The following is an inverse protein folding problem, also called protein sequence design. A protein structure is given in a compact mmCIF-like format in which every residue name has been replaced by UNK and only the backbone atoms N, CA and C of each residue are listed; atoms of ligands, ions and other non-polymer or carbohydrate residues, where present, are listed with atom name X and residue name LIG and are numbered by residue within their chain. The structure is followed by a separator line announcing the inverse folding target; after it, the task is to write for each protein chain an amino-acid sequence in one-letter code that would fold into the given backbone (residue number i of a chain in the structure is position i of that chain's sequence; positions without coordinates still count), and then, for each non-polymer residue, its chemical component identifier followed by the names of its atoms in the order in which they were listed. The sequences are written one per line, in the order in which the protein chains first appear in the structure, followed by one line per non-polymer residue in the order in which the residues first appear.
data_IF_817194241863
#
_entry.id   IF_817194241863
#
_cell.length_a   1.000
_cell.length_b   1.000
_cell.length_c   1.000
_cell.angle_alpha   90.00
_cell.angle_beta   90.00
_cell.angle_gamma   90.00
#
_symmetry.space_group_name_H-M   'P 1'
#
loop_
_entity.id
_entity.type
_entity.pdbx_description
1 polymer ?
#
# COMPACT_ATOMS: atom_id res chain seq x y z
N UNK A 1 3.05 -18.90 -10.14
CA UNK A 1 2.76 -19.41 -8.79
C UNK A 1 2.22 -18.47 -8.01
N UNK A 2 1.09 -17.81 -7.69
CA UNK A 2 0.66 -16.76 -6.96
C UNK A 2 1.81 -15.95 -5.78
N UNK A 3 1.76 -14.59 -6.26
CA UNK A 3 2.66 -13.26 -5.56
C UNK A 3 2.14 -13.48 -4.29
N UNK A 4 3.18 -13.93 -3.41
CA UNK A 4 3.00 -13.44 -2.08
C UNK A 4 3.74 -11.99 -2.20
N UNK A 5 2.26 -11.19 -2.54
CA UNK A 5 2.37 -9.46 -2.05
C UNK A 5 2.15 -9.80 -0.05
N UNK A 6 3.34 -9.98 0.30
CA UNK A 6 3.82 -9.38 1.46
C UNK A 6 3.34 -8.36 2.24
N UNK A 7 2.66 -8.98 3.18
CA UNK A 7 1.80 -7.98 4.30
C UNK A 7 0.44 -7.34 4.13
N UNK A 8 -0.57 -7.98 4.22
CA UNK A 8 -1.81 -7.23 4.67
C UNK A 8 -1.79 -7.60 5.66
N UNK A 9 -1.28 -7.46 7.11
CA UNK A 9 -1.92 -7.83 8.40
C UNK A 9 -2.93 -6.58 8.88
N UNK A 10 -3.74 -6.35 7.91
CA UNK A 10 -4.48 -5.36 8.18
C UNK A 10 -5.69 -6.26 7.74
N UNK A 11 -5.89 -6.86 6.77
CA UNK A 11 -7.25 -7.44 6.47
C UNK A 11 -7.95 -8.32 7.53
N UNK A 12 -6.81 -9.13 8.19
CA UNK A 12 -6.89 -9.58 9.29
C UNK A 12 -7.86 -8.96 10.76
N UNK A 13 -6.93 -8.01 10.83
CA UNK A 13 -7.35 -7.24 11.96
C UNK A 13 -8.48 -6.16 11.53
N UNK A 14 -8.74 -5.64 10.72
CA UNK A 14 -9.82 -4.80 10.64
C UNK A 14 -11.14 -5.77 9.71
N UNK A 15 -10.82 -6.60 9.14
CA UNK A 15 -11.90 -7.48 8.66
C UNK A 15 -12.60 -6.92 7.48
N UNK A 16 -11.65 -5.66 6.62
CA UNK A 16 -12.20 -4.98 5.29
C UNK A 16 -11.70 -5.34 4.18
N UNK A 17 -12.63 -5.29 2.74
CA UNK A 17 -11.76 -5.62 1.72
C UNK A 17 -11.38 -4.72 1.22
N UNK A 18 -10.11 -5.34 0.46
CA UNK A 18 -8.73 -4.38 -0.01
C UNK A 18 -9.49 -4.22 -1.41
N UNK A 19 -9.57 -4.96 -2.22
CA UNK A 19 -9.39 -4.72 -3.54
C UNK A 19 -10.98 -4.55 -4.26
N UNK A 20 -11.91 -3.91 -3.69
CA UNK A 20 -13.26 -3.83 -3.51
C UNK A 20 -13.23 -1.86 -4.04
N UNK A 21 -14.83 -1.58 -4.84
CA UNK A 21 -15.01 -0.29 -5.16
C UNK A 21 -14.92 0.68 -3.57
N UNK A 22 -15.01 -0.12 -2.86
CA UNK A 22 -14.93 0.56 -1.57
C UNK A 22 -13.95 0.66 -0.49
N UNK A 23 -12.30 -0.03 -1.00
CA UNK A 23 -11.04 -0.51 -0.34
C UNK A 23 -10.66 0.78 -0.11
N UNK A 24 -10.85 2.35 0.03
CA UNK A 24 -10.53 3.10 0.60
C UNK A 24 -10.24 2.83 1.99
N UNK A 25 -9.26 2.85 3.04
CA UNK A 25 -9.51 3.04 4.30
C UNK A 25 -9.72 4.37 5.01
N UNK A 26 -9.27 5.87 4.77
CA UNK A 26 -9.07 6.88 5.21
C UNK A 26 -11.24 7.25 4.99
N UNK A 27 -11.72 7.37 4.00
CA UNK A 27 -12.28 8.09 3.50
C UNK A 27 -13.70 7.18 2.24
N UNK A 28 -14.50 7.56 2.58
CA UNK A 28 -15.68 7.05 1.94
C UNK A 28 -16.08 7.25 0.91
N UNK A 29 -15.68 6.86 -0.27
CA UNK A 29 -15.37 6.66 -1.72
C UNK A 29 -15.53 6.11 -2.47
N UNK A 30 -16.41 5.83 -3.28
CA UNK A 30 -16.32 4.67 -4.73
C UNK A 30 -14.85 4.84 -5.47
N UNK A 31 -14.21 4.05 -5.36
CA UNK A 31 -13.66 4.00 -6.29
C UNK A 31 -13.45 3.76 -8.00
N UNK A 32 -12.54 3.97 -8.68
CA UNK A 32 -12.81 4.58 -10.04
C UNK A 32 -12.03 3.46 -10.32
N UNK A 33 -11.91 2.98 -11.84
CA UNK A 33 -11.10 1.79 -12.53
C UNK A 33 -10.93 2.67 -13.69
N UNK A 34 -9.22 3.15 -13.65
CA UNK A 34 -8.49 3.66 -14.91
C UNK A 34 -7.43 3.23 -14.94
N UNK A 35 -6.97 3.01 -16.27
CA UNK A 35 -6.06 2.42 -16.93
C UNK A 35 -5.40 1.09 -16.28
N UNK A 36 -6.73 0.01 -16.43
CA UNK A 36 -6.51 -1.30 -15.55
C UNK A 36 -6.04 -1.11 -13.92
N UNK A 37 -6.47 -0.03 -13.28
CA UNK A 37 -6.07 -0.30 -11.72
C UNK A 37 -7.37 0.74 -11.26
N UNK A 38 -7.32 0.32 -9.77
CA UNK A 38 -8.63 0.76 -8.56
C UNK A 38 -8.18 2.10 -8.37
N UNK A 39 -8.39 3.35 -8.59
CA UNK A 39 -8.27 4.57 -7.67
C UNK A 39 -8.88 5.05 -7.63
N UNK A 40 -8.46 6.24 -6.31
CA UNK A 40 -9.44 7.13 -5.68
C UNK A 40 -9.16 8.17 -5.47
N UNK A 41 -9.83 9.22 -6.73
CA UNK A 41 -9.37 10.34 -6.79
C UNK A 41 -9.88 11.58 -6.29
N UNK A 42 -10.94 11.52 -5.41
CA UNK A 42 -11.63 12.48 -4.63
C UNK A 42 -11.13 13.07 -3.41
N UNK A 43 -10.29 14.16 -3.71
CA UNK A 43 -9.57 14.36 -2.27
C UNK A 43 -10.72 15.20 -1.28
N UNK A 44 -12.33 15.93 -1.80
CA UNK A 44 -12.99 16.32 -0.78
C UNK A 44 -14.04 15.09 -0.32
N UNK A 45 -13.41 13.72 -0.38
CA UNK A 45 -14.47 13.06 -0.22
C UNK A 45 -14.75 12.41 1.62
N UNK A 46 -15.93 12.32 2.04
CA UNK A 46 -15.98 12.44 3.30
C UNK A 46 -15.10 11.54 3.89
N UNK A 47 -14.40 11.68 5.40
CA UNK A 47 -13.69 11.04 5.96
C UNK A 47 -14.48 9.88 7.16
N UNK A 48 -13.82 8.40 6.91
CA UNK A 48 -14.39 7.70 7.69
C UNK A 48 -14.68 8.12 9.30
N UNK A 49 -15.03 7.41 10.21
CA UNK A 49 -15.36 7.67 11.23
C UNK A 49 -15.56 6.32 11.95
N UNK A 50 -15.03 6.17 13.57
CA UNK A 50 -14.84 5.35 14.19
C UNK A 50 -16.28 4.54 14.39
N UNK A 51 -17.73 5.44 14.56
CA UNK A 51 -18.82 4.72 14.54
C UNK A 51 -19.34 3.84 13.48
N UNK A 52 -18.42 4.32 12.05
CA UNK A 52 -18.81 3.83 11.01
C UNK A 52 -18.95 2.45 11.24
N UNK A 53 -17.90 1.53 11.92
CA UNK A 53 -17.65 0.57 11.80
C UNK A 53 -18.54 -0.29 13.13
N UNK A 54 -19.02 0.28 14.23
CA UNK A 54 -20.08 -0.02 14.57
C UNK A 54 -21.37 -0.31 14.28
N UNK A 55 -21.74 0.46 13.10
CA UNK A 55 -23.11 0.60 13.17
C UNK A 55 -23.25 -0.52 11.94
N UNK A 56 -22.06 -0.65 11.29
CA UNK A 56 -22.36 -1.67 9.81
C UNK A 56 -23.14 -0.17 8.90
N UNK A 57 -23.38 1.20 9.39
CA UNK A 57 -24.23 1.57 8.61
C UNK A 57 -24.38 1.92 7.23
N UNK A 58 -22.98 2.26 6.80
CA UNK A 58 -21.96 2.25 5.64
C UNK A 58 -22.02 1.19 4.74
N UNK A 59 -22.40 -0.01 5.00
CA UNK A 59 -21.94 -1.22 4.58
C UNK A 59 -22.77 -2.42 4.05
N UNK A 60 -24.15 -1.86 3.72
CA UNK A 60 -24.93 -2.78 3.53
C UNK A 60 -25.03 -2.24 2.13
N UNK A 61 -24.81 -1.38 1.16
CA UNK A 61 -24.28 -0.70 -0.23
C UNK A 61 -23.26 -0.90 -0.62
N UNK A 62 -22.00 -1.19 0.45
CA UNK A 62 -20.61 -0.27 -0.04
C UNK A 62 -19.55 -1.78 0.12
N UNK A 63 -19.95 -3.02 1.19
CA UNK A 63 -19.14 -4.27 1.13
C UNK A 63 -17.64 -3.81 1.37
N UNK A 64 -17.70 -2.64 2.01
CA UNK A 64 -16.10 -2.27 2.73
C UNK A 64 -15.56 -3.19 3.89
N UNK A 65 -16.82 -3.60 4.67
CA UNK A 65 -16.47 -4.49 5.70
C UNK A 65 -17.00 -5.90 5.84
N UNK A 66 -16.55 -6.96 5.76
CA UNK A 66 -16.96 -7.87 5.37
C UNK A 66 -17.72 -8.65 6.77
N UNK A 67 -16.73 -8.04 7.84
CA UNK A 67 -17.38 -8.96 9.07
C UNK A 67 -16.68 -8.22 9.93
N UNK A 68 -17.62 -8.26 11.52
CA UNK A 68 -17.41 -7.65 12.54
C UNK A 68 -15.88 -7.99 13.23
N UNK A 69 -14.73 -6.43 12.84
CA UNK A 69 -13.44 -7.07 13.61
C UNK A 69 -13.59 -7.12 15.13
N UNK A 70 -12.70 -7.94 15.60
CA UNK A 70 -12.82 -8.49 16.70
C UNK A 70 -12.52 -7.57 17.93
N UNK A 71 -11.85 -6.52 17.34
CA UNK A 71 -10.94 -5.21 17.99
C UNK A 71 -11.94 -4.15 18.20
N UNK A 72 -13.61 -4.09 17.73
CA UNK A 72 -14.75 -3.70 18.33
C UNK A 72 -14.93 -3.78 19.36
N UNK A 73 -14.89 -5.17 19.96
CA UNK A 73 -14.89 -5.35 21.46
C UNK A 73 -14.02 -4.64 23.02
N UNK A 74 -12.84 -3.81 22.03
CA UNK A 74 -11.84 -3.60 23.19
C UNK A 74 -12.32 -1.87 23.28
N UNK A 75 -13.52 -1.29 22.35
CA UNK A 75 -13.48 0.21 22.28
C UNK A 75 -12.24 0.67 22.10
N UNK A 76 -11.46 0.31 20.74
CA UNK A 76 -10.35 0.94 20.17
C UNK A 76 -10.91 1.39 18.85
N UNK A 77 -10.52 3.01 18.38
CA UNK A 77 -11.02 3.33 17.02
C UNK A 77 -10.45 2.78 16.02
N UNK A 78 -10.80 2.15 15.00
CA UNK A 78 -10.81 1.23 13.94
C UNK A 78 -9.78 2.80 12.77
N UNK A 79 -10.43 4.07 12.72
CA UNK A 79 -10.19 4.65 11.87
C UNK A 79 -9.06 5.42 12.89
N UNK A 80 -9.30 5.84 13.60
CA UNK A 80 -7.82 7.21 14.30
C UNK A 80 -6.84 6.28 15.25
N UNK A 81 -7.21 4.99 15.57
CA UNK A 81 -6.02 4.71 16.42
C UNK A 81 -4.94 3.78 15.24
N UNK A 82 -5.65 3.51 14.04
CA UNK A 82 -4.55 2.75 13.03
C UNK A 82 -4.38 3.38 12.34
N UNK A 83 -2.99 3.99 12.31
CA UNK A 83 -1.88 4.80 11.40
C UNK A 83 -1.56 3.86 9.99
N UNK A 84 -1.91 4.87 8.79
CA UNK A 84 -1.25 4.12 7.79
C UNK A 84 0.53 3.28 7.31
N UNK A 85 0.48 2.62 7.43
CA UNK A 85 1.71 2.04 7.04
C UNK A 85 2.79 2.40 6.06
N UNK A 86 3.52 3.71 6.55
CA UNK A 86 4.29 3.92 5.21
C UNK A 86 5.39 3.26 4.88
N UNK A 87 5.72 2.23 5.50
CA UNK A 87 7.05 0.99 5.12
C UNK A 87 6.00 0.45 3.65
N UNK A 88 4.47 0.18 3.86
CA UNK A 88 4.14 -0.74 3.05
C UNK A 88 3.25 0.28 1.84
N UNK A 89 2.71 1.49 1.92
CA UNK A 89 2.33 2.62 1.39
C UNK A 89 3.31 2.78 0.31
N UNK A 90 4.29 3.62 0.56
CA UNK A 90 5.28 4.14 -0.03
C UNK A 90 6.48 3.78 -0.21
N UNK A 91 7.05 2.85 0.45
CA UNK A 91 8.19 2.62 0.52
C UNK A 91 7.92 1.36 -0.53
N UNK A 92 7.20 0.33 -0.36
CA UNK A 92 7.15 -0.90 -1.41
C UNK A 92 5.67 -0.52 -2.36
N UNK A 93 4.49 0.39 -2.16
CA UNK A 93 3.43 0.84 -2.77
C UNK A 93 4.54 1.54 -4.17
N UNK A 94 5.05 2.96 -3.68
CA UNK A 94 4.75 3.82 -4.67
C UNK A 94 6.40 4.04 -4.78
N UNK A 95 7.44 3.62 -4.30
CA UNK A 95 9.01 3.49 -5.14
C UNK A 95 9.13 2.58 -5.73
N UNK A 96 8.23 1.12 -5.39
CA UNK A 96 8.22 0.32 -6.37
C UNK A 96 7.96 0.45 -7.76
N UNK A 97 7.45 0.75 -8.00
CA UNK A 97 6.14 1.57 -9.37
C UNK A 97 7.29 2.67 -9.54
N UNK A 98 7.92 3.66 -8.84
CA UNK A 98 8.99 4.50 -9.86
C UNK A 98 9.80 3.52 -10.15
N UNK A 99 10.77 3.07 -9.10
CA UNK A 99 11.91 2.33 -9.70
C UNK A 99 11.80 1.17 -11.08
N UNK A 100 10.50 0.50 -11.07
CA UNK A 100 9.90 0.12 -12.39
C UNK A 100 9.39 0.99 -13.40
N UNK A 101 9.06 2.14 -13.39
CA UNK A 101 8.90 2.97 -14.26
C UNK A 101 10.47 3.43 -14.51
N UNK A 102 11.30 3.71 -13.74
CA UNK A 102 12.92 4.37 -14.36
C UNK A 102 13.53 3.36 -14.81
N UNK A 103 13.64 1.98 -14.81
CA UNK A 103 14.53 0.96 -15.09
C UNK A 103 13.77 0.28 -16.29
N UNK A 104 12.51 -0.16 -16.70
CA UNK A 104 12.10 -0.85 -17.42
C UNK A 104 10.94 0.07 -18.32
N UNK A 105 10.08 1.46 -17.63
CA UNK A 105 9.52 2.39 -18.07
C UNK A 105 10.06 2.41 -19.74
N UNK A 106 9.25 3.48 -20.35
CA UNK A 106 9.37 3.80 -21.64
C UNK A 106 10.69 5.19 -21.77
N UNK A 107 11.16 5.16 -22.90
CA UNK A 107 12.52 5.81 -23.06
C UNK A 107 12.56 7.09 -22.41
N UNK A 108 11.70 7.77 -22.26
CA UNK A 108 11.18 9.39 -22.12
C UNK A 108 11.22 9.62 -20.83
N UNK A 109 11.38 8.48 -19.77
CA UNK A 109 11.57 8.42 -18.50
C UNK A 109 12.24 7.29 -17.32
N UNK A 110 13.28 6.27 -18.43
CA UNK A 110 14.10 5.25 -18.01
C UNK A 110 15.26 6.01 -18.16
N UNK A 111 15.75 5.39 -16.91
CA UNK A 111 17.44 5.74 -16.66
C UNK A 111 18.24 5.00 -17.90
N UNK A 112 19.28 5.99 -17.96
CA UNK A 112 20.49 5.35 -18.91
C UNK A 112 21.23 4.18 -18.27
N UNK A 113 21.64 2.77 -18.84
CA UNK A 113 22.12 1.95 -18.19
C UNK A 113 23.29 2.09 -17.17
N UNK A 114 24.19 2.88 -17.54
CA UNK A 114 25.29 3.69 -16.82
C UNK A 114 24.86 4.31 -15.35
N UNK A 115 23.67 4.76 -15.26
CA UNK A 115 22.62 5.17 -14.21
C UNK A 115 22.41 4.42 -12.86
N UNK A 116 21.29 3.41 -13.53
CA UNK A 116 21.00 2.00 -13.46
C UNK A 116 22.63 1.56 -12.69
N UNK A 117 23.59 1.19 -12.99
CA UNK A 117 24.60 0.50 -12.50
C UNK A 117 25.38 1.57 -11.36
N UNK A 118 25.18 3.10 -11.47
CA UNK A 118 26.03 3.61 -10.33
C UNK A 118 24.74 3.39 -9.42
N UNK A 119 23.91 3.56 -9.39
CA UNK A 119 23.07 3.75 -8.25
C UNK A 119 22.20 2.26 -7.89
N UNK A 120 22.95 1.05 -8.57
CA UNK A 120 22.94 -0.48 -7.67
C UNK A 120 23.56 -0.44 -7.37
N UNK A 121 25.43 -0.05 -7.78
CA UNK A 121 26.42 0.12 -6.76
C UNK A 121 26.37 0.97 -5.38
N UNK A 122 25.90 1.89 -5.43
CA UNK A 122 25.15 2.93 -4.33
C UNK A 122 24.53 1.96 -3.00
N UNK A 123 22.93 1.50 -3.65
CA UNK A 123 22.67 0.81 -2.70
C UNK A 123 23.02 -0.36 -2.04
N UNK A 124 23.52 -1.14 -2.95
CA UNK A 124 24.62 -2.05 -2.22
C UNK A 124 25.33 -1.72 -1.13
N UNK A 125 26.54 -0.75 -1.84
CA UNK A 125 26.99 0.22 -0.44
C UNK A 125 26.78 0.34 0.70
N UNK A 126 25.21 1.20 0.16
CA UNK A 126 24.67 1.66 1.68
C UNK A 126 23.84 0.07 2.55
N UNK A 127 23.96 -0.72 2.20
CA UNK A 127 23.16 -2.17 2.53
C UNK A 127 24.14 -2.54 3.91
N UNK A 128 25.12 -2.20 4.11
CA UNK A 128 26.32 -2.78 4.87
C UNK A 128 26.04 -1.12 6.09
N UNK A 129 25.02 -0.44 6.00
CA UNK A 129 25.40 0.56 7.07
C UNK A 129 23.36 0.47 7.55
N UNK A 130 22.59 -0.29 7.47
CA UNK A 130 21.64 -0.61 7.51
C UNK A 130 21.31 -1.40 8.81
N UNK A 131 20.30 -0.75 9.50
CA UNK A 131 20.19 -1.90 10.81
C UNK A 131 19.71 -2.95 10.88
N UNK A 132 20.01 -4.22 11.95
CA UNK A 132 20.11 -5.65 11.61
C UNK A 132 18.47 -5.94 11.96
N UNK A 133 17.90 -4.54 12.39
CA UNK A 133 16.53 -4.44 12.64
C UNK A 133 14.99 -4.64 11.45
N UNK A 134 15.92 -4.23 10.37
CA UNK A 134 15.48 -3.73 9.39
C UNK A 134 15.51 -5.16 8.22
N UNK A 135 14.01 -6.00 8.12
CA UNK A 135 14.50 -7.35 7.38
C UNK A 135 14.78 -7.08 5.98
N UNK A 136 14.84 -6.11 5.20
CA UNK A 136 15.01 -5.98 4.12
C UNK A 136 16.03 -4.67 3.67
N UNK A 137 17.44 -5.42 3.40
CA UNK A 137 18.33 -4.44 3.13
C UNK A 137 18.27 -4.33 1.22
N UNK A 138 18.33 -2.88 1.22
CA UNK A 138 18.86 -2.91 -0.16
C UNK A 138 19.80 -3.16 -1.16
N UNK A 139 19.37 -3.61 -2.83
CA UNK A 139 19.73 -4.28 -3.54
C UNK A 139 20.02 -3.76 -4.47
N UNK A 140 20.65 -4.68 -5.40
CA UNK A 140 20.90 -3.86 -6.71
C UNK A 140 19.48 -3.68 -7.74
N UNK A 141 19.53 -2.63 -8.21
CA UNK A 141 18.27 -2.27 -9.34
C UNK A 141 18.28 -3.21 -10.43
N UNK A 142 19.35 -4.24 -10.91
CA UNK A 142 19.11 -5.34 -11.67
C UNK A 142 18.69 -6.60 -11.50
N UNK A 143 18.08 -6.49 -9.96
CA UNK A 143 17.39 -7.27 -9.65
C UNK A 143 15.84 -6.91 -9.07
N UNK A 144 15.09 -5.92 -9.91
CA UNK A 144 14.41 -5.18 -9.68
C UNK A 144 13.00 -6.23 -9.94
N UNK A 145 13.22 -7.23 -10.82
CA UNK A 145 11.97 -8.26 -11.22
C UNK A 145 11.37 -9.24 -10.04
N UNK A 146 12.64 -8.93 -9.15
CA UNK A 146 13.02 -10.09 -7.80
C UNK A 146 11.84 -9.94 -6.41
#
# INVERSE_FOLDING_TARGET
MLQHFSYCSRVLLLCCHHNGYFGCEKCCQKGKWDNNRMTFPDSNAPKRKDSDFDSFAHDNDSGHILEKSPLLKVDIGLVTQFPLDYMHMVCLGVMRKLLISWCRGPLNVRFFSRGIDILSNRLVSYSRNIPDELPRKPRSLREIDR
#
